data_IF_432948970955
#
_entry.id   IF_432948970955
#
_cell.length_a   1.000
_cell.length_b   1.000
_cell.length_c   1.000
_cell.angle_alpha   90.00
_cell.angle_beta   90.00
_cell.angle_gamma   90.00
#
_symmetry.space_group_name_H-M   'P 1'
#
loop_
_entity.id
_entity.type
_entity.pdbx_description
1 polymer ?
#
# COMPACT_ATOMS: atom_id res chain seq x y z
N UNK A 1 -2.59 -13.78 -13.84
CA UNK A 1 -2.33 -12.77 -15.08
C UNK A 1 -2.79 -13.64 -16.31
N UNK A 2 -3.47 -13.26 -17.33
CA UNK A 2 -3.69 -13.97 -18.27
C UNK A 2 -2.71 -14.35 -19.15
N UNK A 3 -2.81 -15.65 -19.77
CA UNK A 3 -1.39 -16.46 -20.49
C UNK A 3 -0.91 -15.20 -21.67
N UNK A 4 -1.88 -14.48 -22.11
CA UNK A 4 -0.98 -13.81 -22.87
C UNK A 4 -0.64 -12.57 -22.15
N UNK A 5 -0.53 -12.00 -21.23
CA UNK A 5 0.05 -10.93 -20.50
C UNK A 5 1.28 -11.23 -20.40
N UNK A 6 0.99 -12.66 -19.61
CA UNK A 6 2.65 -13.77 -18.96
C UNK A 6 3.57 -13.20 -20.18
N UNK A 7 3.23 -13.92 -21.51
CA UNK A 7 4.01 -14.15 -22.47
C UNK A 7 4.76 -12.43 -22.75
N UNK A 8 3.58 -11.43 -22.79
CA UNK A 8 3.96 -10.22 -22.88
C UNK A 8 5.24 -9.42 -22.42
N UNK A 9 5.09 -9.54 -20.62
CA UNK A 9 6.00 -9.32 -20.05
C UNK A 9 6.94 -10.24 -19.85
N UNK A 10 7.15 -11.72 -20.42
CA UNK A 10 8.79 -11.88 -20.84
C UNK A 10 9.48 -11.68 -22.17
N UNK A 11 8.37 -10.95 -23.02
CA UNK A 11 9.09 -10.14 -24.15
C UNK A 11 9.62 -8.75 -23.28
N UNK A 12 8.67 -8.14 -22.55
CA UNK A 12 9.17 -6.94 -22.16
C UNK A 12 10.69 -6.79 -21.44
N UNK A 13 10.86 -8.16 -20.87
CA UNK A 13 12.61 -8.35 -19.59
C UNK A 13 13.53 -8.59 -21.18
N UNK A 14 12.87 -9.22 -22.18
CA UNK A 14 14.08 -9.22 -23.35
C UNK A 14 14.34 -7.93 -24.31
N UNK A 15 13.60 -7.07 -24.45
CA UNK A 15 13.52 -5.92 -25.51
C UNK A 15 13.39 -4.42 -24.07
N UNK A 16 14.32 -4.24 -23.44
CA UNK A 16 14.42 -3.54 -22.05
C UNK A 16 14.23 -2.06 -22.58
N UNK A 17 14.37 -1.33 -24.18
CA UNK A 17 14.32 -0.35 -24.79
C UNK A 17 13.15 0.00 -25.73
N UNK A 18 12.24 -0.97 -25.98
CA UNK A 18 11.24 -1.23 -27.22
C UNK A 18 10.03 -0.06 -26.61
N UNK A 19 10.11 1.01 -27.81
CA UNK A 19 9.08 1.24 -28.23
C UNK A 19 7.52 0.22 -28.22
N UNK A 20 6.61 -0.15 -27.63
CA UNK A 20 5.09 -0.62 -27.74
C UNK A 20 4.34 0.48 -28.60
N UNK A 21 3.90 -0.03 -29.67
CA UNK A 21 3.02 0.79 -30.59
C UNK A 21 1.49 0.37 -31.03
N UNK A 22 1.71 -1.53 -30.65
CA UNK A 22 -0.11 -1.95 -30.97
C UNK A 22 -0.39 -2.46 -29.83
N UNK A 23 -0.69 -1.58 -28.72
CA UNK A 23 -1.10 -2.41 -27.09
C UNK A 23 -2.65 -1.91 -27.13
N UNK A 24 -3.13 -1.32 -28.08
CA UNK A 24 -4.98 -0.87 -28.36
C UNK A 24 -5.14 -2.39 -28.88
N UNK A 25 -4.42 -3.21 -29.25
CA UNK A 25 -5.46 -4.61 -29.88
C UNK A 25 -5.57 -5.44 -28.38
N UNK A 26 -4.37 -5.07 -27.59
CA UNK A 26 -4.41 -5.85 -25.99
C UNK A 26 -5.86 -5.51 -25.26
N UNK A 27 -6.05 -4.30 -25.42
CA UNK A 27 -6.51 -3.74 -24.34
C UNK A 27 -8.13 -3.76 -24.62
N UNK A 28 -8.83 -3.75 -26.12
CA UNK A 28 -9.52 -3.95 -26.99
C UNK A 28 -10.14 -5.41 -26.73
N UNK A 29 -9.20 -6.52 -26.35
CA UNK A 29 -9.14 -8.00 -26.84
C UNK A 29 -10.63 -8.56 -25.87
N UNK A 30 -12.23 -9.13 -26.39
CA UNK A 30 -12.74 -9.35 -26.15
C UNK A 30 -12.17 -10.02 -24.66
N UNK A 31 -11.73 -11.08 -24.60
CA UNK A 31 -10.81 -12.49 -24.00
C UNK A 31 -10.26 -12.14 -22.48
N UNK A 32 -9.67 -10.78 -23.10
CA UNK A 32 -8.81 -9.97 -22.23
C UNK A 32 -10.30 -9.30 -21.20
N UNK A 33 -10.94 -8.47 -21.90
CA UNK A 33 -12.36 -7.74 -20.59
C UNK A 33 -13.05 -8.80 -20.13
N UNK A 34 -13.15 -10.14 -20.67
CA UNK A 34 -14.09 -11.44 -19.78
C UNK A 34 -13.44 -11.48 -18.54
N UNK A 35 -12.10 -11.88 -19.28
CA UNK A 35 -11.13 -12.43 -17.94
C UNK A 35 -11.26 -10.89 -16.73
N UNK A 36 -11.49 -9.57 -17.20
CA UNK A 36 -11.21 -8.50 -16.23
C UNK A 36 -12.41 -8.39 -15.49
N UNK A 37 -13.93 -8.95 -16.06
CA UNK A 37 -14.95 -8.96 -15.25
C UNK A 37 -15.01 -9.79 -14.06
N UNK A 38 -14.28 -11.37 -14.73
CA UNK A 38 -14.62 -12.39 -13.55
C UNK A 38 -13.59 -12.32 -12.88
N UNK A 39 -12.35 -11.53 -12.78
CA UNK A 39 -11.68 -11.20 -10.98
C UNK A 39 -12.37 -10.32 -10.17
N UNK A 40 -13.06 -9.33 -10.89
CA UNK A 40 -14.01 -8.21 -10.27
C UNK A 40 -14.94 -8.46 -8.59
N UNK A 41 -14.35 -8.48 -8.02
CA UNK A 41 -15.24 -9.60 -6.97
C UNK A 41 -16.57 -8.37 -6.75
N UNK A 42 -17.65 -9.43 -7.30
CA UNK A 42 -19.16 -9.10 -6.66
C UNK A 42 -20.13 -8.37 -5.96
N UNK A 43 -19.07 -7.67 -4.86
CA UNK A 43 -19.74 -6.82 -3.85
C UNK A 43 -19.39 -5.42 -3.78
N UNK A 44 -18.39 -5.01 -4.70
CA UNK A 44 -18.25 -3.24 -4.63
C UNK A 44 -19.35 -3.28 -5.27
N UNK A 45 -19.58 -1.52 -4.70
CA UNK A 45 -20.44 -1.01 -4.30
C UNK A 45 -20.63 -0.17 -5.95
N UNK A 46 -21.48 0.07 -6.62
CA UNK A 46 -21.48 0.68 -7.97
C UNK A 46 -21.25 1.64 -8.04
N UNK A 47 -21.21 2.27 -9.43
CA UNK A 47 -20.68 3.83 -9.67
C UNK A 47 -21.66 4.47 -9.76
N UNK A 48 -21.95 5.60 -11.19
CA UNK A 48 -23.23 6.60 -11.07
C UNK A 48 -23.83 5.59 -11.95
N UNK A 49 -23.43 4.64 -12.74
CA UNK A 49 -24.19 3.89 -13.35
C UNK A 49 -25.48 3.17 -12.44
N UNK A 50 -24.88 2.88 -11.19
CA UNK A 50 -25.81 2.02 -10.38
C UNK A 50 -25.52 0.46 -11.12
N UNK A 51 -24.88 -0.18 -11.69
CA UNK A 51 -24.54 -1.30 -12.42
C UNK A 51 -24.02 -1.88 -11.67
N UNK A 52 -24.57 -3.34 -11.00
CA UNK A 52 -23.47 -4.07 -10.33
C UNK A 52 -23.30 -4.87 -11.35
N UNK A 53 -22.06 -6.36 -10.72
CA UNK A 53 -21.84 -7.17 -11.26
C UNK A 53 -22.50 -8.26 -12.10
N UNK A 54 -23.62 -7.95 -10.91
CA UNK A 54 -24.74 -9.36 -11.01
C UNK A 54 -25.18 -8.66 -13.18
N UNK A 55 -25.96 -7.41 -12.61
CA UNK A 55 -26.19 -7.39 -13.61
C UNK A 55 -25.38 -6.81 -14.78
N UNK A 56 -24.47 -6.29 -14.71
CA UNK A 56 -23.84 -6.54 -15.82
C UNK A 56 -23.70 -7.89 -16.58
N UNK A 57 -23.67 -9.15 -15.49
CA UNK A 57 -23.49 -10.90 -15.71
C UNK A 57 -24.60 -11.12 -16.71
N UNK A 58 -25.84 -10.61 -16.72
CA UNK A 58 -27.20 -11.07 -18.07
C UNK A 58 -27.24 -11.08 -19.29
N UNK A 59 -26.25 -10.05 -19.60
CA UNK A 59 -25.72 -10.02 -20.97
C UNK A 59 -24.44 -9.68 -20.88
N UNK A 60 -23.57 -10.62 -20.87
CA UNK A 60 -22.01 -10.61 -20.40
C UNK A 60 -21.16 -10.05 -21.81
N UNK A 61 -22.18 -11.34 -22.77
CA UNK A 61 -20.83 -11.28 -23.91
C UNK A 61 -21.60 -10.16 -25.10
N UNK A 62 -22.67 -10.16 -25.36
CA UNK A 62 -23.22 -8.65 -25.93
C UNK A 62 -22.82 -7.10 -25.59
N UNK A 63 -22.71 -7.13 -24.08
CA UNK A 63 -21.71 -5.81 -23.32
C UNK A 63 -20.23 -5.37 -23.93
N UNK A 64 -19.24 -6.90 -23.62
CA UNK A 64 -18.27 -7.35 -24.06
C UNK A 64 -18.17 -6.51 -25.24
N UNK A 65 -18.53 -7.11 -26.18
CA UNK A 65 -18.52 -7.19 -27.65
C UNK A 65 -18.64 -5.67 -27.64
N UNK A 66 -19.53 -4.54 -27.35
CA UNK A 66 -20.01 -3.71 -27.65
C UNK A 66 -18.42 -3.01 -26.90
N UNK A 67 -17.90 -2.74 -25.48
CA UNK A 67 -17.34 -2.12 -24.99
C UNK A 67 -15.64 -2.62 -25.90
N UNK A 68 -15.30 -3.55 -26.46
CA UNK A 68 -14.02 -4.31 -27.58
C UNK A 68 -14.78 -3.13 -28.72
N UNK A 69 -15.55 -3.29 -29.34
CA UNK A 69 -16.11 -2.28 -30.82
C UNK A 69 -15.57 -0.65 -30.40
N UNK A 70 -16.27 -0.48 -28.94
CA UNK A 70 -16.12 1.47 -28.83
C UNK A 70 -14.66 1.53 -28.54
N UNK A 71 -13.86 0.82 -27.65
CA UNK A 71 -12.95 0.76 -27.48
C UNK A 71 -11.52 0.80 -29.07
N UNK A 72 -11.70 -0.03 -29.81
CA UNK A 72 -11.50 -0.15 -31.04
C UNK A 72 -11.48 1.24 -31.96
N UNK A 73 -13.10 1.72 -31.62
CA UNK A 73 -13.79 2.89 -32.76
C UNK A 73 -13.22 4.18 -32.27
N UNK A 74 -12.64 3.97 -31.15
CA UNK A 74 -12.37 5.34 -30.18
C UNK A 74 -13.61 6.02 -29.80
N UNK A 75 -15.00 5.68 -29.57
CA UNK A 75 -16.14 5.94 -29.26
C UNK A 75 -15.88 5.92 -27.13
N UNK A 76 -15.45 4.86 -27.05
CA UNK A 76 -15.39 4.97 -25.81
C UNK A 76 -15.04 6.06 -24.75
N UNK A 77 -15.61 6.70 -24.19
CA UNK A 77 -15.62 7.68 -22.84
C UNK A 77 -15.83 7.61 -21.55
N UNK A 78 -14.78 7.26 -20.29
CA UNK A 78 -15.17 6.96 -19.66
C UNK A 78 -16.05 7.94 -18.49
N UNK A 79 -16.81 7.48 -18.26
CA UNK A 79 -17.84 8.35 -16.62
C UNK A 79 -17.19 9.05 -15.50
N UNK A 80 -17.88 10.17 -15.03
CA UNK A 80 -17.30 10.33 -13.52
C UNK A 80 -16.93 9.84 -12.55
N UNK A 81 -16.31 9.54 -11.96
CA UNK A 81 -16.18 8.91 -10.65
C UNK A 81 -16.99 9.07 -9.60
N UNK A 82 -18.03 8.35 -9.10
CA UNK A 82 -19.23 8.67 -8.19
C UNK A 82 -18.15 8.72 -6.81
N UNK A 83 -18.24 10.08 -6.12
CA UNK A 83 -17.43 10.07 -4.81
C UNK A 83 -17.96 9.83 -3.49
N UNK A 84 -17.01 9.20 -2.68
CA UNK A 84 -17.45 8.30 -1.57
C UNK A 84 -16.40 8.96 -0.35
N UNK A 85 -16.74 9.16 0.77
CA UNK A 85 -16.05 9.68 1.58
C UNK A 85 -15.72 8.71 2.89
N UNK A 86 -14.39 8.55 3.06
CA UNK A 86 -14.50 6.95 4.59
C UNK A 86 -13.74 8.26 5.26
N UNK A 87 -14.06 7.98 6.57
CA UNK A 87 -13.36 8.34 7.81
C UNK A 87 -12.23 8.41 7.96
N UNK A 88 -10.73 8.91 8.19
CA UNK A 88 -9.80 8.79 8.64
C UNK A 88 -9.41 9.03 10.28
N UNK A 89 -8.20 8.33 10.58
CA UNK A 89 -8.36 8.26 12.32
C UNK A 89 -7.77 9.34 12.71
N UNK A 90 -7.71 10.77 12.03
CA UNK A 90 -7.40 12.01 12.10
C UNK A 90 -8.55 12.77 12.19
N UNK A 91 -9.68 13.01 12.08
CA UNK A 91 -10.82 13.27 11.41
C UNK A 91 -11.30 14.35 10.19
N UNK A 92 -10.00 14.08 9.74
CA UNK A 92 -10.23 14.10 7.85
C UNK A 92 -10.96 13.08 7.50
N UNK A 93 -11.69 13.25 6.28
CA UNK A 93 -12.30 12.30 5.61
C UNK A 93 -11.32 12.05 3.83
N UNK A 94 -10.88 10.54 3.57
CA UNK A 94 -10.94 10.36 2.35
C UNK A 94 -11.69 10.13 1.64
N UNK A 95 -11.54 11.24 0.64
CA UNK A 95 -12.12 11.01 -0.93
C UNK A 95 -12.13 9.76 -1.48
N UNK A 96 -12.95 8.70 -1.85
CA UNK A 96 -12.37 7.77 -2.91
C UNK A 96 -13.63 7.91 -4.10
N UNK A 97 -12.84 7.36 -5.26
CA UNK A 97 -14.26 7.79 -6.27
C UNK A 97 -14.25 6.13 -6.78
N UNK A 98 -15.48 5.95 -6.93
CA UNK A 98 -16.31 4.48 -7.16
C UNK A 98 -16.43 4.60 -8.72
N UNK A 99 -15.38 3.89 -9.73
CA UNK A 99 -15.69 4.20 -11.44
C UNK A 99 -16.66 3.00 -11.46
N UNK A 100 -17.47 3.71 -12.65
CA UNK A 100 -18.18 2.66 -13.17
C UNK A 100 -17.90 1.57 -13.57
N UNK A 101 -18.98 0.54 -13.99
CA UNK A 101 -18.51 -1.31 -14.25
C UNK A 101 -17.85 -1.32 -15.06
N UNK A 102 -17.96 -0.60 -16.41
CA UNK A 102 -17.14 -0.53 -17.62
C UNK A 102 -15.87 -0.38 -17.15
N UNK A 103 -15.86 0.70 -17.14
CA UNK A 103 -14.47 1.42 -16.19
C UNK A 103 -13.66 0.52 -15.51
N UNK A 104 -14.48 0.12 -14.59
CA UNK A 104 -13.17 -0.72 -13.81
C UNK A 104 -12.96 -2.07 -14.30
N UNK A 105 -13.33 -2.46 -16.17
CA UNK A 105 -13.10 -3.56 -16.32
C UNK A 105 -11.91 -2.95 -17.43
N UNK A 106 -12.42 -1.95 -18.11
CA UNK A 106 -10.95 -1.37 -18.87
C UNK A 106 -9.94 -0.57 -18.28
N UNK A 107 -10.25 0.03 -16.47
CA UNK A 107 -8.87 0.20 -15.96
C UNK A 107 -8.01 -1.13 -15.13
N UNK A 108 -8.79 -2.17 -15.41
CA UNK A 108 -7.97 -3.32 -14.57
C UNK A 108 -7.35 -4.02 -15.79
N UNK A 109 -7.50 -4.07 -16.53
CA UNK A 109 -7.45 -4.58 -18.52
C UNK A 109 -6.23 -3.63 -18.35
N UNK A 110 -6.53 -2.52 -18.63
CA UNK A 110 -5.16 -1.33 -18.76
C UNK A 110 -4.30 -1.44 -17.68
N UNK A 111 -4.69 -1.69 -16.25
CA UNK A 111 -3.62 -1.89 -15.18
C UNK A 111 -2.66 -3.12 -15.61
N UNK A 112 -3.16 -4.36 -15.71
CA UNK A 112 -2.16 -5.60 -16.50
C UNK A 112 -1.69 -4.94 -17.52
N UNK A 113 -1.50 -4.71 -18.22
CA UNK A 113 -0.90 -4.32 -19.66
C UNK A 113 0.34 -3.58 -19.06
N UNK A 114 -0.28 -2.48 -18.20
CA UNK A 114 1.14 -1.10 -17.79
C UNK A 114 2.08 -2.13 -16.82
N UNK A 115 1.04 -3.06 -15.94
CA UNK A 115 2.24 -3.57 -15.51
C UNK A 115 3.43 -4.91 -15.78
N UNK A 116 2.71 -5.03 -16.95
CA UNK A 116 3.30 -6.21 -17.81
C UNK A 116 4.63 -5.68 -18.50
N UNK A 117 4.54 -4.08 -18.88
CA UNK A 117 5.73 -3.16 -19.26
C UNK A 117 6.59 -2.90 -18.27
N UNK A 118 6.50 -2.34 -17.14
CA UNK A 118 6.99 -1.75 -16.32
C UNK A 118 7.23 -2.69 -14.70
N UNK A 119 6.78 -3.57 -14.73
CA UNK A 119 7.35 -4.12 -13.74
C UNK A 119 8.58 -4.86 -13.80
N UNK A 120 9.08 -5.01 -15.27
CA UNK A 120 10.66 -5.32 -15.12
C UNK A 120 11.98 -4.38 -14.92
N UNK A 121 11.53 -3.06 -14.98
CA UNK A 121 12.24 -1.63 -15.09
C UNK A 121 12.26 -1.15 -13.62
N UNK A 122 11.16 -1.19 -12.76
CA UNK A 122 10.77 -1.03 -11.27
C UNK A 122 11.63 -1.41 -10.38
N UNK A 123 12.49 -0.63 -9.77
CA UNK A 123 13.40 -0.83 -8.89
C UNK A 123 13.40 -1.81 -7.73
N UNK A 124 14.17 -2.53 -7.29
CA UNK A 124 14.12 -3.51 -6.04
C UNK A 124 13.80 -2.90 -4.87
N UNK A 125 13.74 -1.04 -4.69
CA UNK A 125 13.51 -0.38 -3.82
C UNK A 125 12.58 -0.35 -3.46
N UNK A 126 11.29 -0.19 -4.98
CA UNK A 126 9.74 -0.36 -4.51
C UNK A 126 8.98 -1.53 -4.24
N UNK A 127 8.02 -1.32 -3.49
CA UNK A 127 7.21 -2.75 -3.25
C UNK A 127 5.56 -2.45 -3.31
N UNK A 128 5.27 -1.31 -3.25
CA UNK A 128 3.86 -0.63 -2.76
C UNK A 128 3.21 -1.37 -4.33
N UNK A 129 1.78 -1.79 -4.70
CA UNK A 129 1.33 -2.43 -5.27
C UNK A 129 1.42 -3.15 -6.66
N UNK A 130 2.52 -3.70 -6.29
CA UNK A 130 3.76 -4.72 -7.55
C UNK A 130 3.08 -5.84 -7.03
N UNK A 131 3.10 -6.61 -7.86
CA UNK A 131 2.95 -8.13 -7.89
C UNK A 131 3.98 -8.99 -7.51
N UNK A 132 3.87 -9.99 -6.55
CA UNK A 132 4.59 -10.66 -5.57
C UNK A 132 5.40 -9.91 -4.64
N UNK A 133 5.33 -8.18 -4.64
CA UNK A 133 5.73 -7.65 -3.55
C UNK A 133 5.19 -7.22 -2.28
N UNK A 134 5.68 -7.24 -1.00
CA UNK A 134 4.50 -7.06 -0.01
C UNK A 134 5.63 -6.08 0.98
N UNK A 135 4.41 -5.77 1.79
CA UNK A 135 4.63 -5.38 2.84
C UNK A 135 5.70 -5.54 4.26
N UNK A 136 5.96 -6.66 4.18
CA UNK A 136 6.67 -7.74 4.98
C UNK A 136 8.22 -7.91 4.36
N UNK A 137 8.28 -7.63 2.81
CA UNK A 137 9.50 -7.63 1.45
C UNK A 137 10.42 -6.31 2.51
N UNK A 138 9.29 -5.68 2.24
CA UNK A 138 10.11 -3.91 2.56
C UNK A 138 10.42 -3.85 4.00
N UNK A 139 9.82 -4.14 4.96
CA UNK A 139 9.98 -4.40 6.30
C UNK A 139 11.45 -5.54 6.93
N UNK A 140 11.47 -6.20 5.96
CA UNK A 140 12.30 -7.10 6.24
C UNK A 140 14.17 -6.72 5.36
N UNK A 141 13.49 -6.29 3.96
CA UNK A 141 14.75 -5.07 3.36
C UNK A 141 15.37 -4.07 4.51
N UNK A 142 14.31 -3.34 4.84
CA UNK A 142 14.49 -2.16 6.00
C UNK A 142 15.28 -2.60 7.22
N UNK A 143 15.05 -3.86 7.57
CA UNK A 143 16.07 -4.64 8.72
C UNK A 143 17.17 -4.96 8.13
N UNK A 144 17.54 -5.63 7.01
CA UNK A 144 18.78 -6.20 6.46
C UNK A 144 19.63 -4.38 6.49
N UNK A 145 19.11 -3.60 5.75
CA UNK A 145 19.93 -2.42 5.13
C UNK A 145 20.66 -1.68 6.58
N UNK A 146 19.64 -1.54 7.92
CA UNK A 146 19.76 -0.94 8.62
C UNK A 146 20.46 -2.17 9.78
N UNK A 147 20.58 -3.37 9.72
CA UNK A 147 21.83 -4.04 10.11
C UNK A 147 22.95 -4.89 9.92
N UNK A 148 22.82 -4.52 8.33
CA UNK A 148 23.78 -5.00 7.93
C UNK A 148 24.86 -4.44 6.98
N UNK A 149 23.86 -3.44 6.51
CA UNK A 149 25.10 -2.40 5.37
C UNK A 149 25.41 -0.82 6.96
N UNK A 150 25.41 -0.81 7.92
CA UNK A 150 26.34 0.29 8.61
C UNK A 150 25.44 1.29 9.06
N UNK A 151 24.25 1.39 8.16
CA UNK A 151 23.74 3.10 8.14
C UNK A 151 23.29 3.69 9.45
N UNK A 152 23.87 4.93 9.71
CA UNK A 152 23.30 5.29 11.09
C UNK A 152 22.38 6.40 10.97
N UNK A 153 21.93 7.20 9.52
CA UNK A 153 20.80 7.86 9.25
C UNK A 153 19.82 7.50 8.83
N UNK A 154 18.75 7.97 9.18
CA UNK A 154 17.07 7.71 8.16
C UNK A 154 16.41 8.86 7.79
N UNK A 155 15.83 8.89 6.80
CA UNK A 155 14.92 10.41 6.62
C UNK A 155 13.56 9.13 5.87
N UNK A 156 12.60 9.55 7.24
CA UNK A 156 11.42 9.23 6.73
C UNK A 156 10.50 10.35 5.82
N UNK A 157 9.88 9.80 4.74
CA UNK A 157 9.43 10.81 3.99
C UNK A 157 7.80 10.74 3.37
N UNK A 158 6.91 11.87 3.51
CA UNK A 158 5.67 11.34 2.90
C UNK A 158 5.64 12.67 2.08
N UNK A 159 5.00 11.91 1.04
CA UNK A 159 4.33 13.32 -0.33
C UNK A 159 2.76 13.42 0.17
N UNK A 160 2.84 14.44 0.42
CA UNK A 160 1.62 15.52 0.87
C UNK A 160 0.39 15.13 -0.67
N UNK A 161 -0.30 14.50 -0.40
CA UNK A 161 -1.71 14.53 -1.10
C UNK A 161 -0.82 13.80 -2.58
N UNK A 162 -0.51 12.69 -2.34
CA UNK A 162 0.42 12.31 -3.62
C UNK A 162 -0.95 11.84 -4.63
N UNK A 163 -2.01 11.47 -4.51
CA UNK A 163 -2.83 11.28 -5.23
C UNK A 163 -4.03 12.29 -6.32
N UNK A 164 -3.52 13.35 -5.50
CA UNK A 164 -4.48 14.45 -6.12
C UNK A 164 -3.68 15.36 -6.38
N UNK A 165 -2.06 15.61 -6.38
CA UNK A 165 -1.50 16.64 -6.83
C UNK A 165 -0.75 16.00 -8.23
N UNK A 166 -1.16 14.50 -8.62
CA UNK A 166 -0.10 14.09 -9.94
C UNK A 166 -0.69 15.16 -11.22
N UNK A 167 0.83 15.15 -11.51
CA UNK A 167 0.06 16.13 -12.94
C UNK A 167 0.50 15.32 -13.81
N UNK A 168 -0.96 15.05 -14.77
CA UNK A 168 -1.11 14.64 -16.10
C UNK A 168 -0.20 14.67 -17.14
N UNK A 169 0.41 15.55 -17.40
CA UNK A 169 1.56 16.03 -18.39
C UNK A 169 2.69 15.17 -18.27
N UNK A 170 3.32 15.56 -16.84
CA UNK A 170 4.19 14.58 -17.32
C UNK A 170 4.38 13.34 -16.72
N UNK A 171 2.84 12.51 -16.01
CA UNK A 171 2.33 10.84 -16.18
C UNK A 171 2.65 10.44 -17.43
N UNK A 172 1.75 11.58 -18.31
CA UNK A 172 2.14 11.15 -19.76
C UNK A 172 3.48 11.01 -20.62
N UNK A 173 4.29 12.18 -20.36
CA UNK A 173 5.96 11.63 -20.56
C UNK A 173 6.37 10.73 -20.30
N UNK A 174 6.09 10.55 -18.92
CA UNK A 174 6.55 9.12 -18.32
C UNK A 174 6.22 8.02 -19.07
N UNK A 175 4.70 8.39 -19.82
CA UNK A 175 4.47 6.71 -20.56
C UNK A 175 4.96 6.28 -21.67
N UNK A 176 5.27 7.56 -22.67
CA UNK A 176 5.79 8.05 -24.07
C UNK A 176 7.57 7.18 -24.16
N UNK A 177 7.85 6.90 -23.09
CA UNK A 177 9.25 5.70 -22.65
C UNK A 177 9.03 4.99 -23.34
N UNK A 178 7.94 4.14 -22.31
CA UNK A 178 7.71 2.92 -23.00
C UNK A 178 6.68 2.76 -23.94
N UNK A 179 5.72 3.80 -23.74
CA UNK A 179 4.02 3.44 -24.91
C UNK A 179 4.61 4.29 -25.84
N UNK A 180 4.29 3.23 -27.04
CA UNK A 180 4.34 4.47 -28.42
C UNK A 180 3.68 4.33 -29.43
N UNK A 181 2.18 3.89 -28.34
CA UNK A 181 0.88 4.13 -29.04
C UNK A 181 0.01 5.05 -28.98
N UNK A 182 -0.41 5.97 -29.61
CA UNK A 182 -1.06 7.21 -29.23
C UNK A 182 -2.56 7.07 -29.34
N UNK A 183 -2.97 6.10 -29.58
CA UNK A 183 -4.23 5.80 -29.14
C UNK A 183 -5.03 5.44 -28.03
N UNK A 184 -3.86 4.13 -26.79
CA UNK A 184 -3.43 3.52 -25.91
C UNK A 184 -3.10 5.42 -24.55
N UNK A 185 -2.55 6.09 -24.83
CA UNK A 185 -2.42 7.08 -24.17
C UNK A 185 -3.44 8.46 -24.29
N UNK A 186 -4.19 8.31 -25.30
CA UNK A 186 -5.55 8.86 -25.19
C UNK A 186 -6.67 8.70 -24.42
N UNK A 187 -6.62 7.26 -24.22
CA UNK A 187 -7.81 6.31 -23.27
C UNK A 187 -7.37 6.94 -21.78
N UNK A 188 -5.69 6.81 -21.65
CA UNK A 188 -5.26 7.09 -20.25
C UNK A 188 -5.67 8.60 -20.21
N UNK A 189 -5.23 9.69 -20.84
CA UNK A 189 -5.78 10.69 -20.85
C UNK A 189 -7.15 11.33 -20.64
N UNK A 190 -8.22 10.29 -20.83
CA UNK A 190 -9.65 10.60 -20.91
C UNK A 190 -9.88 9.79 -19.35
N UNK A 191 -9.15 8.48 -19.30
CA UNK A 191 -9.21 8.45 -17.89
C UNK A 191 -8.48 9.47 -16.79
N UNK A 192 -8.07 9.94 -16.96
CA UNK A 192 -7.27 11.20 -16.00
C UNK A 192 -8.58 12.55 -15.92
N UNK A 193 -9.14 12.35 -17.36
CA UNK A 193 -9.95 13.66 -17.38
C UNK A 193 -11.06 13.41 -17.10
N UNK A 194 -11.50 12.15 -16.65
CA UNK A 194 -12.67 11.65 -16.88
C UNK A 194 -14.37 12.18 -15.46
N UNK A 195 -13.50 13.31 -14.66
CA UNK A 195 -13.85 14.20 -13.75
C UNK A 195 -14.50 13.26 -12.57
N UNK A 196 -14.97 13.69 -11.23
CA UNK A 196 -15.63 13.62 -10.00
C UNK A 196 -16.97 14.12 -10.25
N UNK A 197 -17.96 12.91 -9.93
CA UNK A 197 -19.36 13.69 -9.92
C UNK A 197 -19.61 13.55 -7.72
N UNK A 198 -20.35 14.23 -7.36
CA UNK A 198 -20.61 14.58 -5.91
C UNK A 198 -21.92 15.25 -6.11
N UNK A 199 -22.51 14.53 -5.01
CA UNK A 199 -24.12 15.03 -4.94
C UNK A 199 -24.58 15.45 -6.03
N UNK A 200 -24.60 14.88 -7.49
CA UNK A 200 -24.96 15.27 -7.97
C UNK A 200 -24.15 16.68 -9.25
N UNK A 201 -23.10 17.12 -8.35
CA UNK A 201 -22.40 18.23 -9.09
C UNK A 201 -20.85 17.61 -9.77
N UNK A 202 -21.13 18.21 -11.01
CA UNK A 202 -19.90 17.64 -11.71
C UNK A 202 -18.47 18.46 -11.69
N UNK A 203 -17.44 17.81 -11.23
CA UNK A 203 -16.23 18.56 -11.35
C UNK A 203 -15.02 17.56 -11.86
N UNK A 204 -14.67 18.85 -12.69
CA UNK A 204 -13.48 18.41 -13.86
C UNK A 204 -12.17 17.60 -12.59
N UNK A 205 -11.44 17.20 -13.59
CA UNK A 205 -9.62 16.86 -12.88
C UNK A 205 -8.70 17.16 -13.38
N UNK A 206 -8.30 18.52 -13.08
CA UNK A 206 -7.12 19.24 -13.79
C UNK A 206 -6.13 18.50 -12.77
N UNK A 207 -5.92 18.01 -12.18
CA UNK A 207 -4.57 17.19 -12.04
C UNK A 207 -5.28 16.11 -10.84
N UNK A 208 -4.53 15.11 -10.20
CA UNK A 208 -4.36 14.12 -9.96
C UNK A 208 -4.47 12.45 -10.20
N UNK A 209 -4.83 11.71 -10.08
CA UNK A 209 -5.12 10.23 -10.27
C UNK A 209 -6.57 9.96 -9.37
N UNK A 210 -7.74 9.20 -9.81
CA UNK A 210 -9.25 8.84 -9.15
C UNK A 210 -8.88 7.83 -8.28
N UNK A 211 -8.81 8.64 -7.08
CA UNK A 211 -8.73 7.40 -5.70
C UNK A 211 -9.48 6.62 -5.61
N UNK A 212 -8.69 5.31 -5.91
CA UNK A 212 -10.11 4.04 -6.13
C UNK A 212 -10.13 3.81 -7.68
N UNK A 213 -9.24 4.26 -8.42
CA UNK A 213 -9.39 3.68 -9.89
C UNK A 213 -8.20 2.25 -9.85
N UNK A 214 -8.20 1.22 -10.57
CA UNK A 214 -7.91 0.52 -10.34
C UNK A 214 -6.45 0.11 -11.02
N UNK A 215 -6.38 1.39 -12.19
CA UNK A 215 -5.00 1.68 -13.12
C UNK A 215 -4.06 2.41 -11.79
N UNK A 216 -5.01 3.30 -10.68
CA UNK A 216 -3.95 4.69 -10.36
C UNK A 216 -2.83 4.09 -9.89
N UNK A 217 -3.13 3.00 -8.85
CA UNK A 217 -1.60 2.68 -8.32
C UNK A 217 -0.50 2.39 -9.25
N UNK A 218 -0.68 1.58 -10.35
CA UNK A 218 -0.09 1.34 -11.16
C UNK A 218 0.84 2.39 -11.83
N UNK A 219 -0.10 3.60 -12.25
CA UNK A 219 0.29 5.24 -12.65
C UNK A 219 1.50 6.06 -11.65
N UNK A 220 0.51 5.54 -10.43
CA UNK A 220 1.52 6.14 -9.22
C UNK A 220 2.90 5.80 -9.14
N UNK A 221 2.98 4.13 -9.16
CA UNK A 221 4.23 3.40 -9.39
C UNK A 221 5.23 3.95 -10.20
N UNK A 222 4.93 4.21 -11.84
CA UNK A 222 5.18 4.64 -12.58
C UNK A 222 5.98 5.87 -12.87
N UNK A 223 5.16 6.65 -12.13
CA UNK A 223 5.46 8.17 -11.64
C UNK A 223 6.77 8.40 -10.84
N UNK A 224 6.45 7.68 -9.50
CA UNK A 224 7.57 7.62 -8.77
C UNK A 224 8.49 6.98 -8.83
N UNK A 225 8.81 6.10 -10.09
CA UNK A 225 9.68 5.29 -10.54
C UNK A 225 10.78 6.10 -11.18
N UNK A 226 10.09 7.21 -12.00
CA UNK A 226 11.19 8.33 -12.90
C UNK A 226 11.72 9.51 -11.81
N UNK A 227 10.59 9.71 -11.16
CA UNK A 227 11.05 10.65 -10.43
C UNK A 227 11.69 10.47 -8.94
N UNK A 228 11.59 9.67 -8.81
CA UNK A 228 12.12 9.68 -7.30
C UNK A 228 13.22 8.37 -7.23
N UNK A 229 12.51 6.77 -7.96
CA UNK A 229 13.73 5.79 -7.28
C UNK A 229 14.90 5.97 -8.25
N UNK A 230 14.50 6.19 -9.87
CA UNK A 230 15.58 6.06 -10.94
C UNK A 230 16.61 7.33 -10.41
N UNK A 231 16.26 8.24 -10.21
CA UNK A 231 16.90 9.62 -9.85
C UNK A 231 17.75 9.42 -8.23
N UNK A 232 17.35 8.76 -7.54
CA UNK A 232 17.97 8.27 -6.38
C UNK A 232 18.59 7.11 -6.76
N UNK A 233 19.00 6.52 -7.51
CA UNK A 233 19.74 5.53 -7.77
C UNK A 233 20.79 5.97 -8.89
N UNK A 234 20.60 6.13 -9.66
CA UNK A 234 21.75 6.55 -10.83
C UNK A 234 21.84 8.17 -10.74
N UNK A 235 21.53 8.80 -10.09
CA UNK A 235 22.35 10.36 -9.78
C UNK A 235 22.44 10.44 -8.11
N UNK A 236 21.42 10.45 -7.15
CA UNK A 236 21.73 10.88 -5.74
C UNK A 236 22.88 9.71 -4.93
N UNK A 237 22.60 8.39 -5.13
CA UNK A 237 23.85 7.33 -4.55
C UNK A 237 25.27 7.51 -4.98
N UNK A 238 25.28 7.85 -6.58
CA UNK A 238 26.75 8.09 -6.92
C UNK A 238 27.51 9.33 -6.04
N UNK A 239 26.51 10.57 -5.95
CA UNK A 239 27.10 11.74 -5.03
C UNK A 239 27.28 11.91 -3.81
N UNK A 240 26.73 10.81 -2.86
CA UNK A 240 26.80 10.14 -1.61
C UNK A 240 28.41 9.90 -1.18
N UNK A 241 28.86 10.68 -0.18
CA UNK A 241 30.07 10.42 0.55
C UNK A 241 30.15 8.43 0.92
N UNK A 242 29.17 8.18 1.36
CA UNK A 242 29.08 6.79 1.87
C UNK A 242 27.68 6.04 1.09
N UNK A 243 27.30 5.20 1.64
CA UNK A 243 25.88 4.14 0.93
C UNK A 243 24.75 4.79 1.47
N UNK A 244 23.98 5.06 0.50
CA UNK A 244 22.60 5.45 0.54
C UNK A 244 21.60 4.21 0.04
N UNK A 245 20.35 4.10 0.65
CA UNK A 245 19.46 3.23 0.46
C UNK A 245 18.26 3.61 0.68
N UNK A 246 17.22 3.24 -0.31
CA UNK A 246 15.72 3.70 -0.54
C UNK A 246 15.07 2.09 -0.57
N UNK A 247 14.16 2.24 0.63
CA UNK A 247 12.91 1.40 0.82
C UNK A 247 11.48 2.18 0.22
N UNK A 248 10.79 2.08 -0.50
CA UNK A 248 9.38 2.97 -0.69
C UNK A 248 8.35 1.88 -0.79
N UNK A 249 7.61 2.17 -0.65
CA UNK A 249 5.87 1.53 -0.47
C UNK A 249 5.00 2.24 -0.72
N UNK A 250 4.60 2.38 -2.12
CA UNK A 250 3.67 3.40 -2.69
C UNK A 250 4.54 5.11 -2.68
N UNK A 251 3.76 5.99 -1.62
CA UNK A 251 4.04 7.26 -1.69
C UNK A 251 4.89 7.35 -0.22
N UNK A 252 4.65 6.18 0.70
CA UNK A 252 5.76 5.90 2.13
C UNK A 252 6.66 5.89 1.88
N UNK A 253 8.37 6.63 2.23
CA UNK A 253 9.16 6.09 1.80
C UNK A 253 10.64 6.24 2.82
N UNK A 254 11.27 5.38 3.17
CA UNK A 254 12.81 5.66 4.10
C UNK A 254 13.68 5.63 3.23
N UNK A 255 14.60 6.24 3.45
CA UNK A 255 16.18 6.48 2.67
C UNK A 255 17.41 6.32 3.81
N UNK A 256 17.91 5.64 3.82
CA UNK A 256 18.88 5.35 4.95
C UNK A 256 20.13 5.44 4.28
N UNK A 257 21.22 6.38 5.19
CA UNK A 257 22.63 7.11 4.91
C UNK A 257 23.79 6.17 5.96
N UNK A 258 24.78 6.76 5.70
CA UNK A 258 25.73 6.03 6.87
C UNK A 258 26.40 6.97 7.03
N UNK A 259 26.25 8.41 6.58
CA UNK A 259 26.96 9.84 6.91
C UNK A 259 25.10 10.80 6.73
N UNK A 260 25.49 12.18 7.49
CA UNK A 260 24.88 13.03 8.04
C UNK A 260 24.58 14.06 7.42
N UNK A 261 25.82 14.37 6.62
CA UNK A 261 25.47 14.97 5.60
C UNK A 261 24.65 14.95 4.56
N UNK A 262 25.04 13.45 3.91
CA UNK A 262 24.47 12.69 2.73
C UNK A 262 23.03 12.81 2.77
N UNK A 263 22.18 12.54 4.05
CA UNK A 263 21.04 12.78 4.70
C UNK A 263 20.12 13.83 4.67
N UNK A 264 21.13 15.36 5.31
CA UNK A 264 20.25 15.85 4.88
C UNK A 264 20.04 16.93 3.60
N UNK A 265 21.43 16.98 2.79
CA UNK A 265 21.48 17.31 1.50
C UNK A 265 20.23 16.05 0.92
N UNK A 266 19.87 15.04 1.13
CA UNK A 266 18.96 14.33 0.39
C UNK A 266 17.51 14.81 0.76
N UNK A 267 17.03 15.65 2.01
CA UNK A 267 16.10 15.88 2.20
C UNK A 267 15.61 17.50 1.38
N UNK A 268 17.00 18.24 1.61
CA UNK A 268 17.02 19.76 0.16
C UNK A 268 16.62 18.67 -1.14
N UNK A 269 17.65 18.19 -1.78
CA UNK A 269 17.50 17.88 -3.18
C UNK A 269 15.81 17.16 -3.30
N UNK A 270 15.65 16.88 -2.12
CA UNK A 270 14.26 15.55 -2.61
C UNK A 270 13.00 16.66 -2.81
N UNK A 271 13.52 18.10 -1.84
CA UNK A 271 12.35 18.72 -2.22
C UNK A 271 11.82 19.73 -3.35
N UNK A 272 13.11 19.78 -3.48
CA UNK A 272 13.56 20.27 -4.67
C UNK A 272 13.40 19.69 -6.12
N UNK A 273 13.46 18.41 -6.16
CA UNK A 273 13.21 17.29 -6.88
C UNK A 273 11.36 17.51 -7.08
N UNK A 274 11.14 16.96 -6.02
CA UNK A 274 9.88 16.63 -5.90
C UNK A 274 8.87 18.01 -6.48
N UNK A 275 9.20 19.48 -6.37
CA UNK A 275 8.89 20.46 -7.02
C UNK A 275 8.55 20.75 -8.33
N UNK A 276 9.74 20.16 -8.73
CA UNK A 276 10.08 20.18 -10.46
C UNK A 276 8.61 19.18 -10.86
N UNK A 277 8.37 18.38 -10.21
CA UNK A 277 7.48 17.33 -11.01
C UNK A 277 5.73 17.70 -10.61
N UNK A 278 5.79 19.18 -9.76
CA UNK A 278 4.66 19.26 -9.20
C UNK A 278 4.29 19.03 -8.20
N UNK A 279 5.16 18.25 -7.30
CA UNK A 279 5.09 17.37 -5.89
C UNK A 279 5.28 18.58 -4.64
N UNK A 280 4.88 18.08 -3.58
CA UNK A 280 5.32 18.36 -2.09
C UNK A 280 5.65 17.27 -0.91
N UNK A 281 6.58 17.60 -0.82
CA UNK A 281 6.77 16.81 0.74
C UNK A 281 6.19 17.34 1.86
N UNK A 282 5.69 16.09 2.47
CA UNK A 282 5.00 16.13 3.80
C UNK A 282 5.65 17.29 4.71
N UNK A 283 5.63 17.98 5.68
CA UNK A 283 7.16 18.64 6.44
C UNK A 283 6.33 18.10 7.48
N UNK A 284 5.15 17.76 8.15
CA UNK A 284 5.26 17.42 9.41
C UNK A 284 5.66 15.98 9.47
N UNK A 285 5.30 15.18 8.51
CA UNK A 285 6.10 13.90 8.32
C UNK A 285 7.65 13.39 8.51
N UNK A 286 7.93 14.77 7.32
CA UNK A 286 9.10 14.36 7.36
C UNK A 286 10.58 14.51 8.45
N UNK A 287 11.04 13.58 8.55
CA UNK A 287 12.33 13.87 9.83
C UNK A 287 13.13 13.10 9.72
N UNK A 288 14.33 13.42 9.75
CA UNK A 288 15.63 13.02 9.60
C UNK A 288 16.31 12.48 11.42
N UNK A 289 15.96 11.49 11.48
CA UNK A 289 16.11 10.56 12.85
C UNK A 289 17.94 9.90 12.86
N UNK A 290 18.58 10.25 14.04
CA UNK A 290 19.89 9.30 14.05
C UNK A 290 19.14 7.91 14.65
N UNK A 291 19.62 6.75 13.16
CA UNK A 291 19.12 5.50 13.09
C UNK A 291 20.13 4.42 12.50
N UNK A 292 20.48 3.80 13.98
CA UNK A 292 21.52 2.44 13.68
C UNK A 292 22.38 2.47 14.94
N UNK A 293 23.54 1.27 14.61
CA UNK A 293 24.45 0.77 15.68
C UNK A 293 24.81 1.60 16.63
N UNK A 294 25.20 2.80 16.52
CA UNK A 294 26.11 3.76 17.24
C UNK A 294 25.22 4.83 17.91
N UNK A 295 24.10 4.65 16.82
CA UNK A 295 23.01 5.85 17.79
C UNK A 295 22.28 5.32 18.90
N UNK A 296 22.32 4.66 19.74
CA UNK A 296 22.55 4.29 21.07
C UNK A 296 24.07 5.16 22.14
N UNK A 297 24.67 4.62 21.51
CA UNK A 297 25.85 5.20 21.97
C UNK A 297 26.25 6.75 22.17
N UNK A 298 25.94 7.40 20.66
CA UNK A 298 26.18 8.62 20.15
C UNK A 298 25.04 9.53 21.53
N UNK A 299 23.74 9.18 21.20
CA UNK A 299 22.81 9.79 22.21
C UNK A 299 23.41 9.95 23.40
N UNK A 300 24.41 8.54 24.02
CA UNK A 300 24.51 8.65 25.21
C UNK A 300 25.81 10.16 25.71
N UNK A 301 26.62 10.15 24.62
CA UNK A 301 27.51 10.91 25.00
C UNK A 301 27.35 12.23 23.93
N UNK A 302 25.55 12.40 23.75
CA UNK A 302 25.68 14.00 23.25
C UNK A 302 23.81 14.37 24.72
N UNK A 303 24.44 13.72 25.70
CA UNK A 303 23.47 13.60 26.90
C UNK A 303 22.22 13.18 26.61
N UNK A 304 21.41 13.35 25.90
CA UNK A 304 19.93 12.87 25.40
C UNK A 304 19.46 11.47 25.56
N UNK A 305 17.95 11.43 25.83
CA UNK A 305 17.17 10.62 26.39
C UNK A 305 17.09 9.54 25.24
N UNK A 306 18.09 8.29 24.66
CA UNK A 306 17.42 7.73 24.07
C UNK A 306 17.64 8.12 22.21
N UNK A 307 17.58 7.02 21.86
CA UNK A 307 17.04 7.00 20.11
C UNK A 307 16.00 7.44 19.84
N UNK A 308 15.97 8.23 18.82
CA UNK A 308 14.54 8.73 18.29
C UNK A 308 14.00 6.93 17.46
N UNK A 309 12.37 6.78 17.73
CA UNK A 309 12.06 6.11 16.73
C UNK A 309 10.93 6.52 15.54
N UNK A 310 10.60 5.93 14.82
CA UNK A 310 9.92 5.97 13.49
C UNK A 310 8.70 4.99 13.22
N UNK A 311 7.93 5.66 12.06
CA UNK A 311 6.80 4.62 12.22
C UNK A 311 6.70 4.39 11.11
N UNK A 312 6.66 3.43 10.08
CA UNK A 312 7.05 2.46 9.06
C UNK A 312 5.78 1.61 8.84
N UNK A 313 5.17 1.43 7.50
CA UNK A 313 3.96 0.47 7.92
C UNK A 313 3.35 -0.25 9.01
N UNK A 314 2.95 0.76 9.64
CA UNK A 314 2.10 -0.15 10.77
C UNK A 314 3.17 -0.70 12.19
N UNK A 315 4.15 -0.33 11.84
CA UNK A 315 5.24 -0.18 13.33
C UNK A 315 5.64 0.62 13.43
N UNK A 316 6.18 0.42 14.63
CA UNK A 316 7.35 1.92 15.23
C UNK A 316 8.47 0.71 15.29
N UNK A 317 9.70 1.16 14.71
CA UNK A 317 10.59 1.27 14.62
C UNK A 317 11.82 1.92 16.06
N UNK A 318 12.38 0.81 16.24
CA UNK A 318 13.32 1.37 17.43
C UNK A 318 14.78 0.94 17.73
N UNK A 319 15.93 1.27 17.79
CA UNK A 319 17.28 0.91 17.94
C UNK A 319 16.86 0.03 19.59
N UNK A 320 17.42 -1.40 19.21
CA UNK A 320 17.50 -2.56 19.57
C UNK A 320 19.11 -3.63 20.14
N UNK A 321 18.59 -4.11 21.09
CA UNK A 321 20.08 -4.58 20.77
C UNK A 321 19.48 -6.40 21.12
N UNK A 322 20.38 -7.40 20.74
CA UNK A 322 20.05 -8.50 20.66
C UNK A 322 20.82 -9.25 22.34
N UNK A 323 20.32 -10.26 22.63
CA UNK A 323 20.82 -10.80 23.68
C UNK A 323 22.34 -11.14 23.86
N UNK A 324 22.91 -11.20 22.51
CA UNK A 324 24.25 -10.82 22.68
C UNK A 324 25.07 -9.62 22.24
N UNK A 325 24.14 -8.84 22.68
CA UNK A 325 24.57 -6.84 22.68
C UNK A 325 24.65 -6.86 21.59
N UNK A 326 24.48 -7.42 19.97
CA UNK A 326 24.56 -6.75 18.98
C UNK A 326 23.48 -6.27 18.42
N UNK A 327 23.24 -4.77 17.70
CA UNK A 327 22.45 -4.14 17.53
C UNK A 327 21.55 -4.90 16.74
N UNK A 328 20.31 -4.82 16.62
CA UNK A 328 18.97 -5.40 15.65
C UNK A 328 17.84 -4.27 15.74
N UNK A 329 17.47 -4.27 14.95
CA UNK A 329 15.89 -3.18 14.16
C UNK A 329 15.14 -4.23 15.31
N UNK A 330 14.34 -3.35 16.35
CA UNK A 330 13.23 -3.35 17.23
C UNK A 330 11.97 -3.15 16.40
N UNK A 331 10.96 -3.95 16.97
CA UNK A 331 9.50 -3.35 15.99
C UNK A 331 8.46 -3.67 17.09
N UNK A 332 7.09 -2.86 17.16
CA UNK A 332 6.68 -3.09 17.73
C UNK A 332 4.95 -2.44 17.00
N UNK A 333 4.33 -3.05 17.00
CA UNK A 333 3.09 -2.88 16.56
C UNK A 333 2.44 -1.26 16.81
N UNK A 334 2.29 -0.29 16.26
CA UNK A 334 1.98 1.29 16.43
C UNK A 334 0.69 1.31 16.86
N UNK A 335 1.05 2.30 18.28
CA UNK A 335 -0.29 2.57 19.10
C UNK A 335 -1.13 2.91 19.00
N UNK A 336 -1.49 4.24 17.64
CA UNK A 336 -2.59 4.55 17.27
C UNK A 336 -3.53 3.59 17.00
N UNK A 337 -2.95 2.84 15.85
CA UNK A 337 -3.29 1.68 15.13
C UNK A 337 -4.45 0.94 15.90
N UNK A 338 -3.43 0.52 17.09
CA UNK A 338 -3.90 -0.43 18.13
C UNK A 338 -5.40 -0.19 18.44
N UNK A 339 -5.07 1.08 19.08
CA UNK A 339 -5.97 1.79 19.64
C UNK A 339 -7.56 1.75 19.31
N UNK A 340 -7.18 2.04 17.66
CA UNK A 340 -8.13 2.44 17.15
C UNK A 340 -9.04 1.02 16.86
N UNK A 341 -8.23 -0.02 16.29
CA UNK A 341 -8.58 -1.32 16.16
C UNK A 341 -9.74 -1.65 17.26
N UNK A 342 -9.09 -1.69 18.50
CA UNK A 342 -9.58 -2.11 19.75
C UNK A 342 -10.71 -1.32 19.89
N UNK A 343 -11.30 0.28 19.29
CA UNK A 343 -12.33 0.43 19.33
C UNK A 343 -13.34 0.14 18.69
N UNK A 344 -12.35 -0.11 16.95
CA UNK A 344 -13.91 -0.75 16.26
C UNK A 344 -14.27 -2.16 16.56
N UNK A 345 -13.06 -3.13 17.24
CA UNK A 345 -13.47 -4.07 17.44
C UNK A 345 -14.81 -4.32 18.51
N UNK A 346 -14.87 -3.44 19.89
CA UNK A 346 -15.28 -2.79 20.64
C UNK A 346 -16.86 -2.76 20.07
N UNK A 347 -16.55 -1.70 19.27
CA UNK A 347 -18.17 -1.60 18.70
C UNK A 347 -18.84 -3.01 18.10
N UNK A 348 -18.09 -3.53 16.91
CA UNK A 348 -18.50 -4.59 16.30
C UNK A 348 -18.82 -5.89 17.56
N UNK A 349 -17.93 -5.71 18.45
CA UNK A 349 -19.12 -6.78 19.44
C UNK A 349 -19.99 -6.45 20.15
N UNK A 350 -20.50 -5.22 20.26
CA UNK A 350 -21.47 -4.27 20.80
C UNK A 350 -22.92 -4.65 19.65
N UNK A 351 -22.18 -4.24 18.41
CA UNK A 351 -23.48 -4.68 17.49
C UNK A 351 -23.43 -6.17 17.25
N UNK A 352 -22.75 -7.36 17.63
CA UNK A 352 -22.87 -8.54 17.27
C UNK A 352 -23.61 -9.00 18.47
N UNK A 353 -23.71 -8.36 19.57
CA UNK A 353 -25.08 -8.91 21.18
C UNK A 353 -25.73 -9.22 20.76
N UNK A 354 -27.10 -8.89 19.11
CA UNK A 354 -28.29 -9.39 18.67
C UNK A 354 -28.07 -10.45 18.10
N UNK A 355 -26.74 -10.84 17.57
CA UNK A 355 -26.70 -12.43 17.08
C UNK A 355 -26.28 -13.13 17.55
N UNK A 356 -25.63 -13.26 19.09
CA UNK A 356 -25.31 -13.60 20.11
C UNK A 356 -23.77 -14.22 20.47
N UNK A 357 -23.54 -14.90 21.30
CA UNK A 357 -22.23 -15.25 22.01
C UNK A 357 -21.22 -16.13 21.16
N UNK A 358 -21.64 -16.87 19.98
CA UNK A 358 -21.16 -17.55 19.20
C UNK A 358 -20.84 -16.37 18.18
N UNK A 359 -21.25 -16.08 17.64
CA UNK A 359 -21.20 -15.15 16.31
C UNK A 359 -20.14 -13.95 17.07
N UNK A 360 -19.89 -13.52 18.57
CA UNK A 360 -19.02 -12.41 18.77
C UNK A 360 -17.80 -13.58 18.93
N UNK A 361 -17.91 -14.65 19.45
CA UNK A 361 -16.53 -15.24 19.13
C UNK A 361 -16.15 -15.40 17.87
N UNK A 362 -16.66 -15.89 16.91
CA UNK A 362 -16.14 -16.58 15.32
C UNK A 362 -15.84 -15.27 14.78
N UNK A 363 -16.29 -13.74 14.90
CA UNK A 363 -15.26 -12.84 15.02
C UNK A 363 -14.58 -12.29 15.39
N UNK A 364 -14.59 -12.59 16.49
CA UNK A 364 -12.94 -12.28 17.39
C UNK A 364 -12.01 -13.25 17.02
N UNK A 365 -12.02 -14.59 16.67
CA UNK A 365 -11.26 -15.42 15.81
C UNK A 365 -10.76 -15.17 14.61
N UNK A 366 -11.55 -14.38 13.91
CA UNK A 366 -11.66 -14.21 12.17
C UNK A 366 -10.48 -12.94 12.54
N UNK A 367 -10.87 -12.16 13.41
CA UNK A 367 -10.65 -11.00 13.45
C UNK A 367 -8.98 -10.83 14.16
N UNK A 368 -8.88 -11.85 15.03
CA UNK A 368 -7.37 -12.16 15.28
C UNK A 368 -6.58 -12.68 14.55
N UNK A 369 -7.44 -13.84 13.65
CA UNK A 369 -6.44 -14.28 12.39
C UNK A 369 -5.97 -13.27 11.69
N UNK A 370 -7.27 -12.16 11.37
CA UNK A 370 -6.25 -11.19 10.02
C UNK A 370 -5.36 -10.39 10.62
N UNK A 371 -5.67 -10.20 12.25
CA UNK A 371 -4.78 -9.30 12.85
C UNK A 371 -2.95 -10.15 13.32
N UNK A 372 -3.13 -11.32 13.26
CA UNK A 372 -2.03 -12.41 13.27
C UNK A 372 -1.45 -12.28 11.95
N UNK A 373 -1.72 -12.56 10.86
CA UNK A 373 -1.52 -12.49 9.28
C UNK A 373 -0.41 -11.52 8.98
N UNK A 374 -1.04 -10.59 9.49
CA UNK A 374 -0.39 -9.30 9.15
C UNK A 374 1.54 -8.36 10.43
N UNK A 375 0.65 -8.88 11.56
CA UNK A 375 1.32 -8.35 12.56
C UNK A 375 2.09 -9.47 13.20
N UNK A 376 2.06 -10.64 12.86
CA UNK A 376 2.74 -11.88 13.43
C UNK A 376 4.16 -11.86 12.64
N UNK A 377 5.03 -10.92 13.21
CA UNK A 377 6.04 -10.67 12.65
C UNK A 377 7.57 -10.59 13.78
N UNK A 378 8.91 -11.53 13.29
CA UNK A 378 9.43 -11.42 14.54
C UNK A 378 9.88 -10.00 15.11
N UNK A 379 10.09 -10.50 16.42
CA UNK A 379 9.97 -9.07 17.63
C UNK A 379 8.83 -8.41 17.99
N UNK A 380 7.87 -8.73 17.55
CA UNK A 380 6.61 -8.54 17.57
C UNK A 380 5.59 -9.32 18.98
N UNK A 381 6.02 -10.04 19.38
CA UNK A 381 5.53 -11.50 19.68
C UNK A 381 4.51 -10.27 21.32
N UNK A 382 5.41 -9.88 21.64
CA UNK A 382 5.16 -8.99 23.26
C UNK A 382 3.74 -8.19 22.72
N UNK A 383 3.51 -7.58 21.64
CA UNK A 383 2.51 -6.60 21.29
C UNK A 383 1.02 -7.09 20.86
N UNK A 384 1.41 -8.37 20.10
CA UNK A 384 0.46 -9.69 19.79
C UNK A 384 -0.18 -10.36 20.59
N UNK A 385 0.56 -10.32 21.90
CA UNK A 385 -0.02 -11.23 22.83
C UNK A 385 -0.93 -10.39 23.80
N UNK A 386 -0.58 -8.82 24.04
CA UNK A 386 -1.53 -7.75 24.73
C UNK A 386 -2.19 -7.59 24.02
N UNK A 387 -2.29 -7.59 22.73
CA UNK A 387 -3.80 -7.37 21.50
C UNK A 387 -4.67 -8.39 21.81
N UNK A 388 -4.23 -9.61 21.73
CA UNK A 388 -5.23 -10.93 22.20
C UNK A 388 -5.67 -10.96 23.26
N UNK A 389 -5.00 -10.75 24.56
CA UNK A 389 -5.30 -10.19 25.67
C UNK A 389 -6.52 -9.33 26.21
N UNK A 390 -6.55 -8.11 25.48
CA UNK A 390 -6.94 -7.27 25.40
C UNK A 390 -8.41 -7.74 24.94
N UNK A 391 -8.66 -7.87 23.59
CA UNK A 391 -9.25 -8.77 22.59
C UNK A 391 -10.37 -9.84 23.98
N UNK A 392 -9.73 -10.74 24.20
CA UNK A 392 -10.51 -11.34 25.03
C UNK A 392 -11.24 -10.57 26.42
N UNK A 393 -10.75 -9.75 26.87
CA UNK A 393 -10.96 -9.22 27.59
C UNK A 393 -12.21 -8.22 27.30
N UNK A 394 -12.35 -8.02 26.22
CA UNK A 394 -13.75 -6.88 25.46
C UNK A 394 -14.58 -8.08 25.26
N UNK A 395 -14.22 -9.03 24.94
CA UNK A 395 -15.14 -10.45 24.88
C UNK A 395 -16.11 -11.44 25.75
N UNK A 396 -14.94 -10.95 26.97
CA UNK A 396 -15.49 -10.98 28.38
C UNK A 396 -16.68 -10.29 28.52
N UNK A 397 -16.21 -9.13 28.36
CA UNK A 397 -16.99 -7.96 29.58
C UNK A 397 -18.27 -7.97 28.43
N UNK A 398 -18.09 -8.30 27.36
CA UNK A 398 -19.59 -8.06 26.27
C UNK A 398 -20.57 -9.20 26.40
N UNK A 399 -19.54 -10.72 26.65
CA UNK A 399 -20.44 -11.55 27.10
C UNK A 399 -21.58 -11.54 28.10
N UNK A 400 -20.01 -11.29 29.64
CA UNK A 400 -20.84 -11.45 30.61
C UNK A 400 -21.67 -9.98 31.26
N UNK A 401 -21.72 -9.52 30.64
CA UNK A 401 -22.96 -7.75 30.11
C UNK A 401 -24.28 -8.32 29.67
N UNK A 402 -24.51 -9.36 28.91
CA UNK A 402 -25.76 -10.54 27.95
C UNK A 402 -26.66 -11.41 29.49
N UNK A 403 -26.04 -11.74 30.10
CA UNK A 403 -26.24 -12.42 31.33
C UNK A 403 -27.28 -11.84 32.44
N UNK A 404 -28.86 -12.37 33.17
CA UNK A 404 -28.98 -12.12 34.18
C UNK A 404 -28.38 -12.59 35.09
N UNK A 405 -27.62 -13.63 35.16
CA UNK A 405 -27.17 -15.04 35.82
C UNK A 405 -25.80 -14.36 35.91
N UNK A 406 -25.03 -15.34 36.93
CA UNK A 406 -23.34 -15.04 37.74
C UNK A 406 -22.31 -15.32 36.46
N UNK A 407 -22.03 -14.23 36.60
CA UNK A 407 -21.12 -13.89 36.07
C UNK A 407 -20.01 -15.19 35.40
N UNK A 408 -19.50 -15.55 34.49
CA UNK A 408 -18.21 -16.90 34.28
C UNK A 408 -17.12 -15.79 34.85
N UNK A 409 -16.38 -16.65 35.88
CA UNK A 409 -15.03 -16.21 36.20
C UNK A 409 -14.08 -16.02 34.79
N UNK A 410 -13.20 -15.45 35.15
CA UNK A 410 -11.89 -14.95 34.27
C UNK A 410 -11.00 -16.17 34.22
N UNK A 411 -10.61 -16.99 34.97
CA UNK A 411 -9.78 -18.06 34.54
C UNK A 411 -10.48 -19.20 34.21
N UNK A 412 -11.94 -19.73 34.76
CA UNK A 412 -12.93 -20.19 33.70
C UNK A 412 -13.19 -19.78 32.50
N UNK A 413 -13.43 -18.63 31.84
CA UNK A 413 -12.99 -18.29 30.57
C UNK A 413 -11.86 -18.26 30.01
N UNK A 414 -11.19 -18.20 30.73
CA UNK A 414 -9.64 -18.09 29.55
C UNK A 414 -8.86 -19.74 29.52
N UNK A 415 -9.99 -20.82 30.12
CA UNK A 415 -9.51 -22.16 29.66
C UNK A 415 -10.65 -22.23 28.60
N UNK A 416 -11.97 -22.07 28.41
CA UNK A 416 -12.60 -21.94 27.53
C UNK A 416 -12.01 -21.63 26.37
N UNK A 417 -11.55 -20.69 26.71
CA UNK A 417 -10.92 -19.43 25.06
C UNK A 417 -9.56 -20.03 24.74
N UNK A 418 -8.98 -20.18 25.39
CA UNK A 418 -7.84 -21.57 25.24
C UNK A 418 -7.60 -22.14 24.06
N UNK A 419 -8.83 -23.04 24.23
CA UNK A 419 -9.11 -23.98 23.08
C UNK A 419 -9.32 -23.20 21.55
N UNK A 420 -10.11 -22.36 21.59
CA UNK A 420 -11.19 -21.41 20.60
C UNK A 420 -10.14 -20.19 19.72
N UNK A 421 -9.00 -19.54 20.71
CA UNK A 421 -8.26 -18.84 19.71
C UNK A 421 -6.74 -19.50 18.74
N UNK A 422 -6.34 -18.43 17.58
CA UNK A 422 -5.69 -19.04 17.20
C UNK A 422 -4.43 -18.90 18.13
N UNK A 423 -3.49 -19.73 17.50
CA UNK A 423 -2.27 -19.68 18.33
C UNK A 423 -1.08 -18.65 18.06
N UNK A 424 -0.59 -18.05 19.03
CA UNK A 424 0.09 -16.54 18.63
C UNK A 424 1.64 -17.05 18.67
N UNK A 425 1.55 -17.96 16.92
CA UNK A 425 3.00 -17.79 16.67
C UNK A 425 3.49 -16.68 15.97
N UNK A 426 4.90 -16.30 15.84
CA UNK A 426 4.96 -16.01 14.36
C UNK A 426 5.15 -16.27 13.30
N UNK A 427 4.26 -15.40 12.38
CA UNK A 427 4.55 -16.13 11.27
C UNK A 427 5.57 -16.15 10.25
N UNK A 428 6.33 -14.45 10.12
CA UNK A 428 6.84 -13.74 9.21
C UNK A 428 8.13 -13.50 10.15
N UNK A 429 9.20 -14.25 9.31
CA UNK A 429 10.55 -14.12 10.09
C UNK A 429 10.98 -12.48 9.05
N UNK A 430 11.54 -11.83 9.83
CA UNK A 430 11.96 -10.59 9.41
C UNK A 430 13.54 -9.77 9.79
N UNK A 431 13.77 -10.96 10.30
CA UNK A 431 15.67 -11.19 11.00
C UNK A 431 16.35 -11.05 9.78
N UNK A 432 17.42 -10.02 9.98
CA UNK A 432 18.68 -10.11 8.49
C UNK A 432 19.35 -11.35 8.57
N UNK A 433 19.02 -11.80 7.65
CA UNK A 433 20.12 -13.25 7.18
C UNK A 433 21.49 -12.79 7.84
N UNK A 434 22.66 -13.39 8.76
CA UNK A 434 23.64 -13.03 8.90
C UNK A 434 24.49 -12.93 7.21
N UNK A 435 25.89 -11.87 7.41
CA UNK A 435 26.18 -11.78 6.42
C UNK A 435 27.39 -12.49 5.82
N UNK A 436 27.22 -13.90 6.69
CA UNK A 436 28.22 -15.67 6.53
C UNK A 436 26.80 -16.67 5.64
N UNK A 437 26.03 -16.21 5.52
CA UNK A 437 24.73 -17.15 4.69
C UNK A 437 23.93 -16.21 3.82
N UNK A 438 24.81 -15.08 3.28
CA UNK A 438 24.62 -14.05 2.21
C UNK A 438 25.58 -14.51 0.90
#
# INVERSE_FOLDING_TARGET
MNTQLVCFTQWAKEAPQALYNALMGLLSNPEGLTHSFEVQPGNKAAGIDKVSKSDYAQDLEGRITALSGELRSLSYRPQPVRRVYIPKSNGRQRPLGIPCFEDRIVQHRLSGILQAIWEPEFRDCSYGFRPQRNAHQALAKLGEITTNKGTQWLVEADIKGFFDHVEHDWLLRFLEHRVGDPVLLRIIRRLLKAGVMEAGVFTASEAGTPQGGLVSPVLANIYLHYVLDLWFEKRYVRTCKGQGYLVRYADDFVACFTHEEDARRFMDELTERLAVFGLEVEPSKTCLLRFGSRAASDCQKDGSKRPSTFDFLGFTHYVGKSRRGRFVLGRRSQRTRIAKKLTEVSDRLSALRVKGGRAMMDYAKRHLRGHLAYYAVSGNARSIRTYAYRISRLLFKRLNQRSQRRSVAWDRFGKILSGWMPSLRIQHNLYPKPLWMT
#
